data_IF_943731137837
#
_entry.id   IF_943731137837
#
_cell.length_a   1.000
_cell.length_b   1.000
_cell.length_c   1.000
_cell.angle_alpha   90.00
_cell.angle_beta   90.00
_cell.angle_gamma   90.00
#
_symmetry.space_group_name_H-M   'P 1'
#
loop_
_entity.id
_entity.type
_entity.pdbx_description
1 polymer ?
#
# COMPACT_ATOMS: atom_id res chain seq x y z
N UNK A 1 -14.26 -32.83 -2.63
CA UNK A 1 -12.90 -33.04 -2.96
C UNK A 1 -12.21 -31.67 -3.11
N UNK A 2 -11.57 -31.57 -1.93
CA UNK A 2 -10.27 -30.00 -2.33
C UNK A 2 -9.50 -30.53 -2.79
N UNK A 3 -8.61 -30.60 -3.77
CA UNK A 3 -7.43 -30.65 -4.14
C UNK A 3 -6.37 -29.65 -4.05
N UNK A 4 -4.97 -30.30 -4.00
CA UNK A 4 -3.91 -28.84 -3.70
C UNK A 4 -2.44 -30.02 -4.24
N UNK A 5 -2.31 -29.01 -5.60
CA UNK A 5 -0.98 -29.38 -6.52
C UNK A 5 -1.35 -31.27 -7.03
N UNK A 6 -2.42 -31.27 -6.96
CA UNK A 6 -2.87 -33.32 -7.39
C UNK A 6 -3.12 -34.47 -5.70
N UNK A 7 -2.89 -33.30 -5.45
CA UNK A 7 -2.68 -34.04 -3.70
C UNK A 7 -4.53 -33.46 -2.87
N UNK A 8 -4.93 -35.05 -2.89
CA UNK A 8 -6.73 -34.49 -2.16
C UNK A 8 -6.32 -33.76 -0.42
N UNK A 9 -6.82 -32.96 -0.49
CA UNK A 9 -6.39 -32.28 1.30
C UNK A 9 -7.43 -32.57 2.05
N UNK A 10 -8.71 -32.47 1.39
CA UNK A 10 -9.80 -32.49 2.07
C UNK A 10 -10.95 -33.31 1.17
N UNK A 11 -12.00 -34.08 2.00
CA UNK A 11 -12.71 -34.71 1.60
C UNK A 11 -14.17 -34.34 2.33
N UNK A 12 -14.92 -33.51 2.09
CA UNK A 12 -16.32 -32.92 3.03
C UNK A 12 -17.49 -33.49 2.72
N UNK A 13 -18.59 -34.41 3.10
CA UNK A 13 -19.87 -34.84 2.46
C UNK A 13 -20.34 -33.43 2.02
N UNK A 14 -21.00 -33.27 1.00
CA UNK A 14 -21.83 -32.29 0.28
C UNK A 14 -23.08 -31.40 1.61
N UNK A 15 -23.88 -32.97 1.78
CA UNK A 15 -24.59 -32.44 2.77
C UNK A 15 -24.24 -32.97 4.55
N UNK A 16 -23.07 -32.10 4.88
CA UNK A 16 -22.31 -32.06 6.39
C UNK A 16 -22.88 -30.74 6.48
N UNK A 17 -22.59 -30.33 7.80
CA UNK A 17 -23.22 -28.98 8.36
C UNK A 17 -22.22 -28.15 7.93
N UNK A 18 -20.50 -28.54 7.63
CA UNK A 18 -19.10 -27.98 7.39
C UNK A 18 -19.48 -27.57 5.88
N UNK A 19 -20.15 -28.61 5.18
CA UNK A 19 -20.49 -28.12 3.43
C UNK A 19 -21.19 -27.51 2.94
N UNK A 20 -22.31 -27.17 3.62
CA UNK A 20 -22.70 -26.11 3.45
C UNK A 20 -22.04 -24.63 3.92
N UNK A 21 -21.50 -24.46 5.22
CA UNK A 21 -20.63 -23.73 5.33
C UNK A 21 -19.66 -23.01 4.48
N UNK A 22 -18.75 -23.78 3.99
CA UNK A 22 -18.01 -23.59 2.74
C UNK A 22 -19.02 -23.10 1.49
N UNK A 23 -19.94 -23.67 1.02
CA UNK A 23 -20.39 -23.21 0.02
C UNK A 23 -21.19 -21.98 -0.13
N UNK A 24 -21.15 -21.31 1.06
CA UNK A 24 -21.91 -20.03 1.96
C UNK A 24 -20.99 -19.31 2.42
N UNK A 25 -19.81 -19.28 2.28
CA UNK A 25 -18.44 -18.88 3.15
C UNK A 25 -18.50 -17.11 2.48
N UNK A 26 -18.82 -17.10 1.40
CA UNK A 26 -18.84 -15.91 0.43
C UNK A 26 -19.91 -15.28 0.96
N UNK A 27 -21.30 -15.71 0.83
CA UNK A 27 -22.42 -15.43 1.17
C UNK A 27 -22.29 -14.32 2.62
N UNK A 28 -22.10 -15.02 3.65
CA UNK A 28 -21.63 -14.77 5.25
C UNK A 28 -20.53 -13.68 5.22
N UNK A 29 -19.67 -13.88 4.07
CA UNK A 29 -18.91 -12.55 4.51
C UNK A 29 -19.36 -11.38 3.56
N UNK A 30 -20.16 -11.35 3.10
CA UNK A 30 -20.98 -10.38 2.46
C UNK A 30 -21.89 -10.15 3.08
N UNK A 31 -22.82 -10.86 3.88
CA UNK A 31 -23.56 -10.13 4.65
C UNK A 31 -22.50 -9.07 5.95
N UNK A 32 -21.79 -9.74 6.03
CA UNK A 32 -20.86 -9.04 7.44
C UNK A 32 -20.23 -7.62 6.63
N UNK A 33 -19.81 -7.70 5.31
CA UNK A 33 -19.37 -6.61 4.53
C UNK A 33 -20.51 -5.57 4.72
N UNK A 34 -21.86 -5.76 4.33
CA UNK A 34 -22.80 -5.00 4.47
C UNK A 34 -23.12 -4.42 5.81
N UNK A 35 -23.11 -5.26 6.44
CA UNK A 35 -23.22 -4.50 8.24
C UNK A 35 -22.06 -3.49 8.64
N UNK A 36 -20.87 -3.93 8.19
CA UNK A 36 -19.66 -3.02 8.53
C UNK A 36 -19.47 -1.36 7.58
N UNK A 37 -20.15 -1.99 6.51
CA UNK A 37 -20.80 -0.92 5.56
C UNK A 37 -21.86 0.15 5.58
N UNK A 38 -23.05 -0.30 6.62
CA UNK A 38 -23.99 0.24 6.99
C UNK A 38 -23.75 1.20 7.98
N UNK A 39 -23.05 0.97 8.43
CA UNK A 39 -22.23 1.53 9.93
C UNK A 39 -21.56 2.32 9.41
N UNK A 40 -20.70 2.32 8.48
CA UNK A 40 -19.90 3.21 8.00
C UNK A 40 -20.18 4.37 7.44
N UNK A 41 -21.50 4.22 6.86
CA UNK A 41 -22.20 4.88 5.71
C UNK A 41 -23.32 6.13 6.93
N UNK A 42 -23.41 4.94 8.36
CA UNK A 42 -24.26 6.06 9.04
C UNK A 42 -23.35 7.20 10.08
N UNK A 43 -22.30 6.25 10.24
CA UNK A 43 -21.22 7.29 10.68
C UNK A 43 -20.69 8.35 9.82
N UNK A 44 -20.89 8.55 8.94
CA UNK A 44 -20.56 9.34 7.70
C UNK A 44 -21.61 10.49 7.82
N UNK A 45 -22.96 9.61 7.18
CA UNK A 45 -23.83 10.91 7.44
C UNK A 45 -24.06 11.28 8.98
N UNK A 46 -23.93 11.38 9.94
CA UNK A 46 -24.13 12.03 11.53
C UNK A 46 -22.49 12.73 11.95
N UNK A 47 -21.82 12.34 11.31
CA UNK A 47 -19.97 13.38 11.82
C UNK A 47 -19.97 14.66 10.19
N UNK A 48 -20.81 15.35 10.80
CA UNK A 48 -20.29 16.75 10.19
C UNK A 48 -18.66 17.24 10.18
N UNK A 49 -18.19 16.51 10.55
CA UNK A 49 -16.74 16.41 10.78
C UNK A 49 -16.12 16.14 9.38
N UNK A 50 -16.46 15.21 8.86
CA UNK A 50 -15.98 14.35 7.96
C UNK A 50 -16.39 14.47 6.62
N UNK A 51 -17.53 15.09 6.57
CA UNK A 51 -18.03 15.94 5.28
C UNK A 51 -17.05 16.98 4.51
N UNK A 52 -16.81 17.52 5.45
CA UNK A 52 -15.92 19.11 5.54
C UNK A 52 -14.37 18.69 4.60
N UNK A 53 -13.76 17.46 4.74
CA UNK A 53 -12.96 17.41 4.54
C UNK A 53 -12.82 15.91 3.12
N UNK A 54 -13.99 15.60 3.00
CA UNK A 54 -14.07 14.38 1.96
C UNK A 54 -13.64 14.81 0.67
N UNK A 55 -13.05 14.11 0.06
CA UNK A 55 -12.98 14.09 -1.56
C UNK A 55 -13.94 13.09 -2.15
N UNK A 56 -14.69 13.40 -2.82
CA UNK A 56 -16.59 12.58 -2.95
C UNK A 56 -15.92 11.55 -4.17
N UNK A 57 -15.21 11.96 -5.16
CA UNK A 57 -14.13 11.08 -6.12
C UNK A 57 -13.45 9.52 -5.45
N UNK A 58 -12.65 10.39 -4.62
CA UNK A 58 -11.72 9.26 -3.93
C UNK A 58 -11.89 8.07 -2.83
N UNK A 59 -13.08 8.65 -2.24
CA UNK A 59 -13.51 8.18 -0.52
C UNK A 59 -14.82 7.42 -1.00
N UNK A 60 -15.42 7.97 -1.74
CA UNK A 60 -17.05 7.62 -1.79
C UNK A 60 -17.08 6.24 -2.97
N UNK A 61 -16.68 6.76 -4.40
CA UNK A 61 -17.03 5.83 -4.98
C UNK A 61 -16.83 4.45 -4.77
N UNK A 62 -15.42 3.87 -4.34
CA UNK A 62 -14.83 2.35 -4.08
C UNK A 62 -15.54 2.08 -2.84
N UNK A 63 -16.28 2.88 -1.99
CA UNK A 63 -16.98 2.34 -0.61
C UNK A 63 -18.61 1.89 -1.61
N UNK A 64 -19.40 2.75 -2.43
CA UNK A 64 -20.55 2.74 -3.36
C UNK A 64 -20.06 1.33 -4.16
N UNK A 65 -19.02 1.34 -4.82
CA UNK A 65 -18.81 0.04 -5.54
C UNK A 65 -18.64 -1.40 -4.90
N UNK A 66 -18.19 -0.87 -3.31
CA UNK A 66 -18.03 -2.18 -2.58
C UNK A 66 -19.40 -2.97 -2.43
N UNK A 67 -20.17 -2.09 -1.72
CA UNK A 67 -21.27 -2.44 -1.82
C UNK A 67 -22.34 -2.44 -3.05
N UNK A 68 -22.09 -2.46 -3.78
CA UNK A 68 -22.86 -3.10 -4.97
C UNK A 68 -21.88 -4.44 -5.71
N UNK A 69 -20.69 -4.23 -5.26
CA UNK A 69 -20.77 -5.90 -5.62
C UNK A 69 -20.76 -6.85 -4.44
N UNK A 70 -21.30 -6.66 -3.20
CA UNK A 70 -21.80 -7.23 -2.13
C UNK A 70 -23.28 -7.48 -2.30
N UNK A 71 -23.60 -6.96 -3.19
CA UNK A 71 -25.42 -6.88 -3.31
C UNK A 71 -25.53 -7.25 -4.48
N UNK A 72 -25.12 -7.34 -5.65
CA UNK A 72 -24.72 -8.53 -6.95
C UNK A 72 -24.28 -9.70 -6.55
N UNK A 73 -23.35 -9.87 -5.65
CA UNK A 73 -23.16 -11.16 -5.54
C UNK A 73 -23.97 -12.20 -4.41
N UNK A 74 -24.01 -11.43 -3.65
CA UNK A 74 -25.79 -12.27 -3.03
C UNK A 74 -26.96 -12.26 -3.67
N UNK A 75 -26.90 -11.65 -4.79
CA UNK A 75 -27.95 -11.73 -5.67
C UNK A 75 -28.01 -13.01 -6.88
N UNK A 76 -26.21 -13.28 -7.07
CA UNK A 76 -26.35 -14.59 -7.82
C UNK A 76 -26.58 -15.70 -6.96
N UNK A 77 -26.32 -15.87 -5.62
CA UNK A 77 -26.37 -16.68 -4.93
C UNK A 77 -28.19 -16.83 -4.79
N UNK A 78 -28.67 -16.08 -4.53
CA UNK A 78 -30.37 -15.83 -4.65
C UNK A 78 -30.85 -16.24 -5.71
N UNK A 79 -30.74 -15.84 -7.22
CA UNK A 79 -30.75 -16.28 -8.08
C UNK A 79 -30.50 -17.95 -8.59
N UNK A 80 -29.33 -18.46 -8.05
CA UNK A 80 -29.40 -19.83 -8.50
C UNK A 80 -30.00 -20.91 -7.26
N UNK A 81 -30.50 -20.00 -5.99
CA UNK A 81 -31.45 -21.04 -4.95
C UNK A 81 -33.05 -20.98 -4.91
N UNK A 82 -33.01 -19.70 -5.11
CA UNK A 82 -34.55 -19.26 -4.54
C UNK A 82 -35.72 -18.77 -6.42
N UNK A 83 -34.69 -18.20 -7.20
CA UNK A 83 -35.14 -18.18 -9.00
C UNK A 83 -34.62 -19.39 -10.00
N UNK A 84 -33.98 -19.76 -9.45
CA UNK A 84 -33.64 -21.50 -10.36
C UNK A 84 -32.84 -20.78 -11.30
N UNK A 85 -32.14 -19.99 -11.00
CA UNK A 85 -31.19 -19.28 -12.11
C UNK A 85 -31.62 -18.12 -13.05
N UNK A 86 -32.94 -17.72 -12.85
CA UNK A 86 -33.46 -16.66 -13.93
C UNK A 86 -32.90 -15.42 -13.57
N UNK A 87 -32.49 -14.75 -14.64
CA UNK A 87 -31.55 -13.60 -14.89
C UNK A 87 -29.94 -13.73 -14.30
N UNK A 88 -29.92 -15.11 -14.38
CA UNK A 88 -28.28 -15.33 -13.51
C UNK A 88 -26.89 -14.40 -14.66
N UNK A 89 -26.87 -14.81 -15.95
CA UNK A 89 -26.64 -13.82 -17.22
C UNK A 89 -26.15 -12.69 -16.83
N UNK A 90 -27.79 -12.03 -16.46
CA UNK A 90 -27.48 -10.20 -16.03
C UNK A 90 -26.75 -10.19 -14.99
N UNK A 91 -27.47 -10.85 -13.73
CA UNK A 91 -26.77 -10.13 -12.73
C UNK A 91 -24.85 -10.93 -13.13
N UNK A 92 -24.72 -11.82 -13.42
CA UNK A 92 -23.12 -12.17 -13.69
C UNK A 92 -22.54 -11.32 -14.17
N UNK A 93 -22.65 -10.17 -15.30
CA UNK A 93 -22.65 -9.51 -16.10
C UNK A 93 -22.29 -8.37 -15.58
N UNK A 94 -23.53 -7.95 -14.79
CA UNK A 94 -23.19 -7.03 -14.03
C UNK A 94 -22.37 -6.70 -12.55
N UNK A 95 -22.46 -8.08 -12.03
CA UNK A 95 -21.10 -8.88 -10.80
C UNK A 95 -19.96 -8.03 -11.35
N UNK A 96 -19.40 -8.69 -12.57
CA UNK A 96 -18.31 -8.61 -13.49
C UNK A 96 -17.87 -7.43 -13.38
N UNK A 97 -18.52 -6.41 -14.13
CA UNK A 97 -18.51 -4.56 -14.68
C UNK A 97 -17.92 -4.48 -13.23
N UNK A 98 -18.86 -4.25 -12.41
CA UNK A 98 -18.71 -3.54 -11.11
C UNK A 98 -17.44 -4.02 -9.85
N UNK A 99 -17.21 -5.24 -10.31
CA UNK A 99 -15.71 -5.82 -9.65
C UNK A 99 -14.48 -4.87 -10.74
N UNK A 100 -14.79 -4.93 -11.84
CA UNK A 100 -13.38 -4.18 -12.49
C UNK A 100 -13.05 -2.69 -12.38
N UNK A 101 -14.83 -2.50 -12.22
CA UNK A 101 -14.41 -0.64 -11.91
C UNK A 101 -14.39 -0.73 -10.98
N UNK A 102 -14.18 -1.40 -10.09
CA UNK A 102 -13.84 -1.39 -8.24
C UNK A 102 -12.17 -1.58 -8.28
N UNK A 103 -11.86 -2.77 -9.06
CA UNK A 103 -10.13 -3.17 -9.22
C UNK A 103 -9.39 -2.08 -9.53
N UNK A 104 -10.10 -0.75 -10.99
CA UNK A 104 -9.51 0.00 -11.44
C UNK A 104 -9.66 1.42 -10.58
N UNK A 105 -10.33 1.49 -9.56
CA UNK A 105 -10.22 2.83 -8.50
C UNK A 105 -9.69 2.25 -7.37
N UNK A 106 -9.11 1.06 -6.87
CA UNK A 106 -8.30 0.77 -6.06
C UNK A 106 -7.38 1.44 -6.17
N UNK A 107 -6.14 1.74 -6.83
CA UNK A 107 -4.86 2.74 -6.99
C UNK A 107 -5.21 3.86 -6.74
N UNK A 108 -5.86 4.79 -7.02
CA UNK A 108 -6.34 6.12 -7.05
C UNK A 108 -7.37 6.31 -5.38
N UNK A 109 -7.89 5.14 -4.87
CA UNK A 109 -8.46 5.22 -3.55
C UNK A 109 -8.19 4.74 -2.49
N UNK A 110 -8.86 5.47 -0.94
CA UNK A 110 -7.84 5.25 0.31
C UNK A 110 -7.86 3.56 0.68
N UNK A 111 -8.01 2.62 -0.20
CA UNK A 111 -8.00 1.37 -0.52
C UNK A 111 -6.25 1.14 -0.75
N UNK A 112 -5.59 1.92 -1.68
CA UNK A 112 -3.86 2.14 -2.21
C UNK A 112 -3.40 2.16 -0.47
N UNK A 113 -3.54 1.98 0.50
CA UNK A 113 -2.73 1.87 2.12
C UNK A 113 -3.37 0.30 2.58
N UNK A 114 -3.87 -0.02 1.77
CA UNK A 114 -4.45 -1.87 2.51
C UNK A 114 -2.72 -2.56 0.85
N UNK A 115 -2.40 -1.57 0.32
CA UNK A 115 -0.98 -2.38 -0.49
C UNK A 115 0.38 -1.49 -0.19
N UNK A 116 -0.03 -0.29 0.36
CA UNK A 116 1.25 0.42 0.83
C UNK A 116 1.59 0.05 1.78
N UNK A 117 1.01 -0.78 3.17
CA UNK A 117 1.72 -1.30 4.01
C UNK A 117 2.43 -2.37 4.17
N UNK A 118 2.29 -3.21 3.28
CA UNK A 118 3.08 -4.40 3.68
C UNK A 118 4.07 -3.81 2.75
N UNK A 119 4.77 -2.92 1.91
CA UNK A 119 5.57 -2.16 1.28
C UNK A 119 6.58 -1.44 2.24
N UNK A 120 5.93 -0.95 3.27
CA UNK A 120 6.53 -0.40 4.01
C UNK A 120 7.47 -1.02 4.87
N UNK A 121 6.51 -2.25 5.60
CA UNK A 121 7.75 -3.49 6.19
C UNK A 121 8.68 -3.70 5.24
N UNK A 122 8.84 -4.13 3.88
CA UNK A 122 9.69 -4.20 3.14
C UNK A 122 11.14 -3.09 3.18
N UNK A 123 10.57 -1.82 3.21
CA UNK A 123 11.48 -0.91 3.36
C UNK A 123 12.60 -1.00 4.49
N UNK A 124 11.42 -1.33 5.70
CA UNK A 124 12.34 -1.28 7.21
C UNK A 124 13.36 -2.67 7.21
N UNK A 125 12.64 -4.02 6.24
CA UNK A 125 13.38 -5.34 6.31
C UNK A 125 14.47 -4.88 5.47
N UNK A 126 14.78 -4.26 4.28
CA UNK A 126 15.68 -4.00 3.31
C UNK A 126 16.62 -3.27 4.24
N UNK A 127 16.72 -2.34 5.33
CA UNK A 127 17.06 -1.67 6.07
C UNK A 127 18.07 -2.44 6.93
N UNK A 128 17.10 -2.96 7.94
CA UNK A 128 17.37 -3.82 8.77
C UNK A 128 18.61 -5.21 8.00
N UNK A 129 17.87 -5.60 7.07
CA UNK A 129 19.05 -6.93 6.55
C UNK A 129 20.47 -5.94 6.19
N UNK A 130 20.72 -4.72 5.48
CA UNK A 130 22.04 -4.17 5.36
C UNK A 130 22.22 -3.83 6.48
N UNK A 131 22.13 -3.14 7.61
CA UNK A 131 22.48 -2.77 8.71
C UNK A 131 23.16 -4.19 9.09
N UNK A 132 22.37 -5.31 9.28
CA UNK A 132 23.27 -6.18 9.73
C UNK A 132 24.13 -7.45 9.00
N UNK A 133 24.05 -7.39 7.41
CA UNK A 133 25.13 -7.71 6.41
C UNK A 133 26.18 -7.11 7.13
N UNK A 134 25.88 -5.40 7.06
CA UNK A 134 27.25 -4.18 7.34
C UNK A 134 28.09 -4.49 8.85
N UNK A 135 26.89 -5.36 9.78
CA UNK A 135 27.44 -5.72 11.10
C UNK A 135 27.87 -6.89 10.94
N UNK A 136 28.18 -8.11 10.53
CA UNK A 136 28.60 -9.36 10.18
C UNK A 136 29.22 -9.90 9.38
N UNK A 137 30.05 -8.96 8.37
CA UNK A 137 30.87 -9.26 7.23
C UNK A 137 31.95 -8.79 8.19
N UNK A 138 33.07 -9.28 8.24
CA UNK A 138 34.31 -9.29 8.24
C UNK A 138 35.34 -8.06 6.85
N UNK A 139 35.64 -7.25 6.94
CA UNK A 139 36.62 -6.54 6.14
C UNK A 139 36.98 -7.61 5.26
N UNK A 140 36.73 -7.48 3.73
CA UNK A 140 37.16 -8.91 2.93
C UNK A 140 38.33 -7.61 2.47
N UNK A 141 39.71 -7.76 2.36
CA UNK A 141 41.12 -7.23 1.95
C UNK A 141 41.02 -6.84 0.81
N UNK A 142 40.22 -8.05 -0.18
CA UNK A 142 40.18 -7.88 -1.80
C UNK A 142 39.54 -6.70 -2.71
N UNK A 143 38.61 -5.91 -1.43
CA UNK A 143 37.79 -5.05 -2.16
C UNK A 143 36.93 -3.90 -0.35
N UNK A 144 38.62 -3.64 -0.67
CA UNK A 144 38.57 -2.42 0.39
C UNK A 144 37.46 -1.40 0.27
N UNK A 145 37.69 -0.70 -1.22
CA UNK A 145 36.49 0.18 -1.16
C UNK A 145 34.97 -0.41 -0.90
N UNK A 146 34.72 -1.72 -0.56
CA UNK A 146 33.42 -2.32 -0.72
C UNK A 146 33.22 -2.49 1.44
N UNK A 147 34.36 -1.97 1.83
CA UNK A 147 34.03 -1.74 3.26
C UNK A 147 33.04 -0.74 3.25
N UNK A 148 31.66 -0.94 3.03
CA UNK A 148 30.65 -0.34 3.16
C UNK A 148 30.51 0.61 4.92
N UNK A 149 31.04 1.32 5.18
CA UNK A 149 30.98 1.85 6.38
C UNK A 149 29.43 2.76 6.37
N UNK A 150 28.45 3.15 6.97
CA UNK A 150 27.73 3.68 6.98
C UNK A 150 27.96 5.18 6.99
N UNK A 151 27.34 5.61 6.16
CA UNK A 151 27.99 6.66 5.03
C UNK A 151 27.46 8.10 6.55
N UNK A 152 28.53 8.67 6.61
CA UNK A 152 27.93 10.06 7.43
C UNK A 152 27.24 10.72 6.98
N UNK A 153 26.19 11.08 7.57
CA UNK A 153 25.46 12.81 6.97
C UNK A 153 26.65 13.43 6.96
N UNK A 154 26.87 14.47 5.53
CA UNK A 154 28.00 15.36 5.78
C UNK A 154 27.70 16.40 6.51
N UNK A 155 26.92 16.78 7.02
CA UNK A 155 26.67 17.89 7.68
C UNK A 155 26.84 17.75 9.18
N UNK A 156 25.80 16.34 9.79
CA UNK A 156 25.61 15.96 11.13
C UNK A 156 26.69 14.76 12.13
N UNK A 157 26.85 14.61 10.79
CA UNK A 157 28.19 12.99 11.42
C UNK A 157 27.58 12.07 11.20
N UNK A 158 25.93 11.80 11.67
CA UNK A 158 24.87 10.76 11.92
C UNK A 158 24.95 9.53 11.25
N UNK A 159 24.87 8.55 11.31
CA UNK A 159 25.44 7.48 10.30
C UNK A 159 23.76 7.38 9.38
N UNK A 160 23.99 7.47 8.23
CA UNK A 160 22.73 7.36 7.27
C UNK A 160 22.17 5.34 7.39
N UNK A 161 20.96 5.51 7.43
CA UNK A 161 20.20 4.30 7.54
C UNK A 161 20.75 3.14 6.77
N UNK A 162 21.35 3.08 5.62
CA UNK A 162 21.99 2.54 4.81
C UNK A 162 22.91 3.29 3.65
N UNK A 163 24.21 2.53 2.80
CA UNK A 163 24.91 3.36 2.31
C UNK A 163 24.24 3.01 0.65
N UNK A 164 24.25 1.49 0.67
CA UNK A 164 23.59 0.74 -0.92
C UNK A 164 22.27 1.65 -1.28
N UNK A 165 21.36 1.75 0.01
CA UNK A 165 19.99 2.89 -0.60
C UNK A 165 20.26 3.97 -0.90
N UNK A 166 21.52 4.61 -0.36
CA UNK A 166 22.29 6.38 -0.94
C UNK A 166 22.74 6.09 -2.38
N UNK A 167 23.13 5.22 -2.38
CA UNK A 167 23.57 4.83 -3.99
C UNK A 167 22.80 4.62 -5.27
N UNK A 168 21.95 3.63 -4.43
CA UNK A 168 20.90 3.28 -5.33
C UNK A 168 19.99 4.64 -5.25
N UNK A 169 19.50 5.23 -4.57
CA UNK A 169 18.80 6.50 -4.92
C UNK A 169 19.74 7.54 -5.75
N UNK A 170 20.76 7.90 -5.61
CA UNK A 170 21.59 8.04 -6.72
C UNK A 170 21.60 8.16 -8.39
N UNK A 171 21.92 6.92 -8.47
CA UNK A 171 21.67 5.85 -9.42
C UNK A 171 20.33 6.20 -10.21
N UNK A 172 18.98 6.05 -9.48
CA UNK A 172 17.52 6.16 -9.70
C UNK A 172 17.42 7.92 -10.06
N UNK A 173 17.90 8.52 -9.41
CA UNK A 173 17.35 10.17 -9.55
C UNK A 173 18.54 10.08 -10.81
N UNK A 174 19.39 9.88 -11.12
CA UNK A 174 20.37 10.29 -12.44
C UNK A 174 19.70 9.81 -13.32
N UNK A 175 19.17 8.45 -13.27
CA UNK A 175 18.56 7.97 -14.76
C UNK A 175 17.32 8.67 -14.78
N UNK A 176 16.57 9.63 -14.01
CA UNK A 176 15.52 10.35 -14.22
C UNK A 176 15.86 11.72 -14.25
N UNK A 177 17.28 11.79 -14.85
CA UNK A 177 17.52 13.69 -15.00
C UNK A 177 17.13 14.40 -13.94
N UNK A 178 16.87 13.75 -12.39
CA UNK A 178 17.14 14.86 -11.67
C UNK A 178 18.30 15.14 -10.88
N UNK A 179 19.05 15.71 -11.15
CA UNK A 179 20.52 15.71 -10.48
C UNK A 179 20.08 17.07 -8.92
N UNK A 180 20.37 16.35 -8.23
CA UNK A 180 20.57 17.45 -6.73
C UNK A 180 22.11 17.39 -6.28
N UNK A 181 22.81 17.98 -7.07
CA UNK A 181 23.95 18.70 -6.69
C UNK A 181 23.82 20.00 -6.42
N UNK A 182 24.58 20.24 -5.08
CA UNK A 182 24.42 21.11 -4.08
C UNK A 182 26.64 22.21 -4.56
N UNK A 183 26.97 21.44 -5.23
CA UNK A 183 28.08 22.16 -5.42
C UNK A 183 29.39 21.56 -4.80
N UNK A 184 30.68 21.62 -5.57
CA UNK A 184 31.61 20.72 -4.99
C UNK A 184 32.28 20.65 -3.16
N UNK A 185 31.83 22.09 -2.73
CA UNK A 185 31.83 21.87 -1.39
C UNK A 185 30.84 21.36 -0.62
N UNK A 186 29.71 21.06 -1.09
CA UNK A 186 28.16 20.12 -0.43
C UNK A 186 27.98 19.38 -0.79
N UNK A 187 28.64 18.61 -2.08
CA UNK A 187 28.12 17.41 -2.90
C UNK A 187 26.54 17.19 -3.25
N UNK A 188 26.18 15.96 -3.03
CA UNK A 188 24.79 15.69 -3.56
C UNK A 188 23.89 15.92 -2.47
N UNK A 189 22.29 16.15 -2.48
CA UNK A 189 21.68 16.56 -1.49
C UNK A 189 21.19 14.82 -0.72
N UNK A 190 21.69 13.77 -1.36
CA UNK A 190 21.37 12.66 -0.99
C UNK A 190 22.45 12.22 0.07
N UNK A 191 23.69 12.98 0.00
CA UNK A 191 24.26 12.42 1.14
C UNK A 191 23.91 13.23 2.86
N UNK A 192 22.83 14.01 3.00
CA UNK A 192 22.47 14.66 3.98
C UNK A 192 21.23 13.65 4.87
N UNK A 193 21.05 14.04 6.00
CA UNK A 193 19.99 13.00 6.63
C UNK A 193 18.30 13.70 6.80
N UNK A 194 17.42 13.08 6.66
CA UNK A 194 16.22 14.06 6.62
C UNK A 194 15.67 15.12 7.60
N UNK A 195 16.48 15.19 8.85
CA UNK A 195 16.60 16.34 9.21
C UNK A 195 17.17 17.72 8.37
N UNK A 196 18.42 17.19 8.71
CA UNK A 196 19.36 17.92 7.89
C UNK A 196 19.47 18.65 6.31
N UNK A 197 18.32 17.88 5.60
CA UNK A 197 17.64 18.37 4.42
C UNK A 197 16.78 19.24 4.30
N UNK A 198 15.90 19.43 5.57
CA UNK A 198 14.77 20.17 6.22
C UNK A 198 15.53 21.98 6.33
N UNK A 199 16.19 21.55 7.41
CA UNK A 199 16.97 22.42 7.69
C UNK A 199 17.53 23.74 6.33
N UNK A 200 18.72 22.75 5.67
CA UNK A 200 19.36 23.48 4.13
C UNK A 200 18.32 24.23 3.34
N UNK A 201 17.46 23.50 3.37
CA UNK A 201 16.17 23.96 2.42
C UNK A 201 15.33 24.85 3.27
N UNK A 202 15.13 25.39 4.57
CA UNK A 202 15.03 26.11 5.59
C UNK A 202 15.35 27.25 5.20
N UNK A 203 17.18 27.24 5.50
CA UNK A 203 17.98 28.01 5.35
C UNK A 203 18.12 28.75 3.91
N UNK A 204 17.71 27.97 2.74
CA UNK A 204 17.96 28.38 1.11
C UNK A 204 16.23 29.17 1.27
N UNK A 205 15.78 28.91 1.59
CA UNK A 205 14.49 30.15 1.37
C UNK A 205 14.69 31.50 2.34
N UNK A 206 15.36 31.03 3.69
CA UNK A 206 15.55 32.69 4.71
C UNK A 206 16.34 33.17 3.79
N UNK A 207 17.24 32.90 2.73
CA UNK A 207 18.42 33.87 1.92
C UNK A 207 17.90 34.33 0.98
N UNK A 208 16.99 33.61 0.09
CA UNK A 208 16.11 34.21 -0.82
C UNK A 208 15.20 34.80 0.07
N UNK A 209 14.03 34.77 0.89
CA UNK A 209 13.33 35.77 0.86
C UNK A 209 13.73 36.75 1.92
N UNK A 210 15.15 36.89 2.20
CA UNK A 210 15.65 38.16 3.35
C UNK A 210 14.90 38.16 4.68
N UNK A 211 15.87 38.99 5.51
CA UNK A 211 14.98 39.26 6.94
C UNK A 211 13.74 39.87 6.89
N UNK A 212 12.73 39.01 6.12
CA UNK A 212 11.54 39.96 5.54
C UNK A 212 10.06 39.31 7.26
N UNK A 213 10.60 38.23 7.65
CA UNK A 213 9.84 37.96 8.45
C UNK A 213 10.02 37.49 9.71
N UNK A 214 11.09 38.90 10.31
CA UNK A 214 11.38 39.31 11.81
C UNK A 214 10.99 40.58 11.62
#
# INVERSE_FOLDING_TARGET
>A
TAWFFGFPIFTFPIAARSGFAIYHVLDFTAALLLIGLAIAFWRRITDMGLMSTQRFGFDLVPLILLFAIAVTGLALTASSTWWEGKFYWFIALTHEIVVVLWLLSMPFGKFFHIIQRPASIGVTLYQQVNQDVEHYHLPDPAHANRAIGSGACRRCGEALPSQQFINDLKGVLSDLGQDYDLGEDMGQLQDYCPTCKRILRGQAYYEMMGRRFL
#
